data_IF_432087572797
#
_entry.id   IF_432087572797
#
_cell.length_a   1.000
_cell.length_b   1.000
_cell.length_c   1.000
_cell.angle_alpha   90.00
_cell.angle_beta   90.00
_cell.angle_gamma   90.00
#
_symmetry.space_group_name_H-M   'P 1'
#
loop_
_entity.id
_entity.type
_entity.pdbx_description
1 polymer ?
#
# COMPACT_ATOMS: atom_id res chain seq x y z
N UNK A 1 8.12 10.67 -8.06
CA UNK A 1 9.07 10.00 -9.23
C UNK A 1 8.98 11.24 -10.60
N UNK A 2 7.91 11.14 -11.08
CA UNK A 2 7.55 12.06 -12.53
C UNK A 2 8.12 13.64 -12.47
N UNK A 3 7.90 14.17 -11.30
CA UNK A 3 8.32 15.89 -10.86
C UNK A 3 9.81 15.53 -10.78
N UNK A 4 10.24 14.73 -10.18
CA UNK A 4 11.44 14.79 -9.83
C UNK A 4 12.72 14.13 -10.86
N UNK A 5 12.00 13.79 -11.70
CA UNK A 5 12.73 13.62 -13.67
C UNK A 5 12.80 14.67 -14.28
N UNK A 6 11.74 16.06 -13.96
CA UNK A 6 12.09 16.83 -14.48
C UNK A 6 10.91 16.85 -15.33
N UNK A 7 9.47 16.66 -14.68
CA UNK A 7 8.38 16.97 -15.99
C UNK A 7 8.02 18.32 -15.60
N UNK A 8 7.65 19.28 -16.51
CA UNK A 8 7.02 20.38 -15.99
C UNK A 8 5.46 20.52 -15.45
N UNK A 9 4.73 19.68 -15.73
CA UNK A 9 3.42 19.23 -15.32
C UNK A 9 2.81 17.85 -15.09
N UNK A 10 3.11 17.31 -13.65
CA UNK A 10 2.24 16.12 -13.51
C UNK A 10 0.46 16.38 -12.88
N UNK A 11 -0.15 15.49 -13.54
CA UNK A 11 -1.29 15.31 -12.87
C UNK A 11 -2.11 14.19 -12.87
N UNK A 12 -2.47 13.79 -11.39
CA UNK A 12 -3.23 12.21 -11.31
C UNK A 12 -4.13 12.70 -11.82
N UNK A 13 -5.51 11.47 -12.43
CA UNK A 13 -6.77 11.46 -13.02
C UNK A 13 -6.96 10.15 -11.96
N UNK A 14 -7.83 10.57 -10.63
CA UNK A 14 -8.63 9.19 -10.24
C UNK A 14 -10.31 9.53 -10.47
N UNK A 15 -10.68 8.21 -11.04
CA UNK A 15 -12.02 7.82 -10.44
C UNK A 15 -12.98 7.91 -9.77
N UNK A 16 -12.70 7.98 -8.11
CA UNK A 16 -13.23 7.97 -6.67
C UNK A 16 -12.64 9.63 -6.08
N UNK A 17 -13.02 9.92 -4.68
CA UNK A 17 -13.21 11.14 -4.61
C UNK A 17 -11.64 10.76 -3.58
N UNK A 18 -10.96 11.74 -3.02
CA UNK A 18 -9.60 11.74 -1.84
C UNK A 18 -9.92 10.87 -1.08
N UNK A 19 -10.99 10.92 0.05
CA UNK A 19 -11.49 9.97 0.70
C UNK A 19 -11.68 8.17 0.44
N UNK A 20 -11.62 7.89 -0.86
CA UNK A 20 -11.92 6.57 -1.36
C UNK A 20 -10.75 6.19 -1.85
N UNK A 21 -9.59 6.93 -2.21
CA UNK A 21 -7.75 6.98 -2.16
C UNK A 21 -7.40 5.90 -1.42
N UNK A 22 -7.15 4.38 -2.36
CA UNK A 22 -6.25 3.50 -1.25
C UNK A 22 -5.10 3.72 -0.80
N UNK A 23 -4.43 4.78 -1.09
CA UNK A 23 -2.62 5.31 -0.54
C UNK A 23 -3.09 5.98 0.61
N UNK A 24 -1.95 6.20 1.56
CA UNK A 24 -1.74 6.84 2.88
C UNK A 24 -2.34 8.35 2.70
N UNK A 25 -2.66 9.04 3.35
CA UNK A 25 -2.93 10.01 2.86
C UNK A 25 -1.63 11.02 3.49
N UNK A 26 -0.48 10.77 3.88
CA UNK A 26 0.49 11.43 4.00
C UNK A 26 1.22 10.95 2.80
N UNK A 27 1.17 10.08 1.80
CA UNK A 27 2.05 9.70 0.20
C UNK A 27 1.13 10.76 -0.51
N UNK A 28 -0.01 11.15 -0.35
CA UNK A 28 -1.38 11.91 -1.24
C UNK A 28 -0.81 13.49 -0.66
N UNK A 29 -0.38 14.05 0.31
CA UNK A 29 -0.02 15.31 0.92
C UNK A 29 1.35 15.61 0.37
N UNK A 30 1.85 14.77 0.74
CA UNK A 30 3.37 14.73 0.07
C UNK A 30 3.92 15.08 -1.49
N UNK A 31 2.94 14.10 -2.46
CA UNK A 31 2.62 14.53 -3.74
C UNK A 31 2.12 15.71 -4.33
N UNK A 32 0.97 16.12 -3.07
CA UNK A 32 0.57 17.46 -3.37
C UNK A 32 1.31 18.37 -3.46
N UNK A 33 2.35 18.23 -2.00
CA UNK A 33 3.88 19.65 -1.82
C UNK A 33 4.53 19.50 -2.36
N UNK A 34 4.63 18.18 -3.23
CA UNK A 34 5.95 18.32 -4.67
C UNK A 34 5.53 18.90 -5.58
N UNK A 35 3.83 19.14 -5.58
CA UNK A 35 3.62 19.96 -6.88
C UNK A 35 2.40 19.21 -8.06
N UNK A 36 2.26 17.84 -7.47
CA UNK A 36 1.14 16.67 -8.48
C UNK A 36 0.30 17.36 -7.77
N UNK A 37 -0.62 17.99 -9.49
CA UNK A 37 -2.03 18.06 -9.22
C UNK A 37 -3.11 16.63 -8.89
N UNK A 38 -4.40 16.74 -8.80
CA UNK A 38 -5.35 15.72 -8.56
C UNK A 38 -6.27 16.15 -9.19
N UNK A 39 -6.84 15.44 -10.35
CA UNK A 39 -7.91 15.30 -10.82
C UNK A 39 -8.92 14.56 -10.20
N UNK A 40 -10.14 14.50 -9.13
CA UNK A 40 -10.18 13.52 -8.39
C UNK A 40 -11.95 13.54 -9.32
N UNK A 41 -12.20 12.12 -9.50
CA UNK A 41 -13.82 12.08 -9.83
C UNK A 41 -13.83 12.11 -11.39
N UNK A 42 -12.31 12.05 -11.95
CA UNK A 42 -12.27 11.83 -13.62
C UNK A 42 -12.03 9.95 -14.02
N UNK A 43 -12.40 9.66 -14.96
CA UNK A 43 -12.41 8.18 -15.68
C UNK A 43 -11.71 8.76 -17.03
N UNK A 44 -10.59 8.01 -17.03
CA UNK A 44 -10.52 7.74 -18.71
C UNK A 44 -11.35 7.05 -19.24
N UNK A 45 -11.95 7.66 -20.90
CA UNK A 45 -12.79 6.88 -21.73
C UNK A 45 -12.00 6.42 -22.79
N UNK A 46 -11.36 7.31 -23.12
CA UNK A 46 -10.06 7.47 -24.90
C UNK A 46 -8.71 7.99 -24.75
N UNK A 47 -7.62 7.28 -25.30
CA UNK A 47 -6.15 7.78 -25.69
C UNK A 47 -6.57 8.11 -27.54
N UNK A 48 -6.00 9.24 -28.07
CA UNK A 48 -6.20 9.61 -29.21
C UNK A 48 -4.70 9.36 -29.60
N UNK A 49 -3.56 8.86 -29.77
CA UNK A 49 -2.76 8.67 -30.39
C UNK A 49 -2.69 10.05 -30.96
N UNK A 50 -1.09 11.16 -30.98
CA UNK A 50 -0.71 12.03 -31.51
C UNK A 50 0.49 12.86 -30.77
N UNK A 51 1.20 14.08 -30.99
CA UNK A 51 2.12 14.95 -30.52
C UNK A 51 1.44 16.15 -30.31
N UNK A 52 1.26 16.32 -29.10
CA UNK A 52 0.59 15.51 -28.14
C UNK A 52 -0.13 14.59 -28.20
N UNK A 53 -0.42 13.71 -26.99
CA UNK A 53 -1.49 12.50 -26.92
C UNK A 53 -2.56 13.48 -26.46
N UNK A 54 -3.92 13.12 -27.12
CA UNK A 54 -5.37 13.50 -26.28
C UNK A 54 -5.64 12.60 -25.33
N UNK A 55 -6.16 12.43 -24.34
CA UNK A 55 -6.79 11.77 -23.05
C UNK A 55 -8.27 12.35 -22.66
N UNK A 56 -9.12 11.71 -23.53
CA UNK A 56 -10.75 12.11 -22.65
C UNK A 56 -11.04 11.39 -21.60
N UNK A 57 -11.63 12.24 -20.69
CA UNK A 57 -11.47 11.95 -19.50
C UNK A 57 -13.40 12.35 -19.26
N UNK A 58 -13.93 11.14 -18.75
CA UNK A 58 -15.84 11.62 -18.35
C UNK A 58 -15.83 12.34 -16.73
N UNK A 59 -15.98 12.96 -16.39
CA UNK A 59 -16.44 12.95 -15.14
C UNK A 59 -17.30 11.99 -14.55
N UNK A 60 -17.18 11.66 -12.96
CA UNK A 60 -17.88 11.23 -12.29
C UNK A 60 -18.42 11.66 -11.07
N UNK A 61 -19.87 10.46 -10.59
CA UNK A 61 -20.16 11.12 -9.13
C UNK A 61 -20.17 10.17 -8.55
N UNK A 62 -20.52 10.12 -6.98
CA UNK A 62 -20.41 8.95 -5.93
C UNK A 62 -21.29 8.38 -5.87
N UNK A 63 -21.69 7.27 -6.86
CA UNK A 63 -22.91 6.18 -6.16
C UNK A 63 -22.87 5.26 -4.84
N UNK A 64 -23.25 4.30 -4.83
CA UNK A 64 -23.58 3.66 -3.35
C UNK A 64 -22.55 3.38 -3.10
N UNK A 65 -21.70 3.28 -1.64
CA UNK A 65 -20.76 2.08 -1.15
C UNK A 65 -20.65 0.59 -1.62
N UNK A 66 -19.80 -0.28 -2.33
CA UNK A 66 -19.06 -1.08 -2.34
C UNK A 66 -19.23 -2.29 -0.95
N UNK A 67 -19.05 -3.30 -1.27
CA UNK A 67 -18.70 -3.97 0.22
C UNK A 67 -17.23 -3.38 1.24
N UNK A 68 -16.43 -3.09 0.50
CA UNK A 68 -15.36 -2.47 1.28
C UNK A 68 -15.61 -1.14 2.04
N UNK A 69 -17.10 -0.51 1.40
CA UNK A 69 -17.18 1.27 1.69
C UNK A 69 -16.96 1.72 0.95
N UNK A 70 -16.17 1.52 -0.41
CA UNK A 70 -15.84 2.31 -1.07
C UNK A 70 -17.17 3.03 -2.06
N UNK A 71 -16.84 4.10 -2.65
CA UNK A 71 -18.36 4.61 -3.42
C UNK A 71 -18.11 3.98 -4.56
N UNK A 72 -19.15 3.69 -5.14
CA UNK A 72 -18.64 3.28 -6.73
C UNK A 72 -18.95 4.31 -7.92
N UNK A 73 -17.78 4.74 -8.19
CA UNK A 73 -18.07 5.72 -9.32
C UNK A 73 -18.95 5.75 -10.36
N UNK A 74 -19.67 6.83 -10.70
CA UNK A 74 -21.06 6.72 -12.04
C UNK A 74 -19.83 7.69 -12.71
N UNK A 75 -20.85 7.11 -14.22
CA UNK A 75 -20.60 8.26 -14.92
C UNK A 75 -21.56 9.43 -15.08
N UNK A 76 -21.27 10.67 -15.20
CA UNK A 76 -21.58 12.05 -15.17
C UNK A 76 -21.87 12.17 -16.79
N UNK A 77 -22.99 11.83 -17.65
CA UNK A 77 -23.11 11.52 -18.67
C UNK A 77 -23.07 13.31 -19.11
N UNK A 78 -22.41 13.50 -20.44
CA UNK A 78 -22.46 14.82 -21.00
C UNK A 78 -21.20 15.63 -20.63
N UNK A 79 -20.39 15.36 -19.29
CA UNK A 79 -19.52 15.78 -18.73
C UNK A 79 -18.13 15.29 -18.68
N UNK A 80 -17.00 15.84 -19.35
CA UNK A 80 -15.57 15.48 -19.59
C UNK A 80 -14.70 16.26 -20.19
N UNK A 81 -13.61 16.03 -20.10
CA UNK A 81 -12.54 17.34 -20.25
C UNK A 81 -11.45 16.38 -21.83
N UNK A 82 -11.10 16.91 -22.23
CA UNK A 82 -9.62 16.05 -23.36
C UNK A 82 -8.43 17.21 -22.66
N UNK A 83 -7.30 16.08 -22.27
CA UNK A 83 -6.19 16.71 -21.19
C UNK A 83 -5.51 16.42 -22.82
N UNK A 84 -4.61 16.91 -23.05
CA UNK A 84 -2.90 17.14 -23.81
C UNK A 84 -1.96 16.59 -23.00
N UNK A 85 -1.50 15.56 -23.20
CA UNK A 85 0.01 15.03 -22.49
C UNK A 85 0.82 14.32 -23.07
N UNK A 86 2.50 14.71 -23.31
CA UNK A 86 3.71 14.16 -23.46
C UNK A 86 3.81 12.33 -23.50
N UNK A 87 3.32 12.18 -22.08
CA UNK A 87 3.49 10.70 -21.61
C UNK A 87 2.51 10.37 -20.67
N UNK A 88 1.76 9.02 -20.70
CA UNK A 88 0.90 8.26 -19.55
C UNK A 88 1.55 7.46 -19.28
N UNK A 89 1.26 7.69 -17.28
CA UNK A 89 1.73 6.31 -16.76
C UNK A 89 0.32 5.82 -16.63
N UNK A 90 0.40 4.85 -16.68
CA UNK A 90 -1.41 3.74 -16.03
C UNK A 90 -0.60 3.26 -14.81
N UNK A 91 -1.26 4.01 -13.46
CA UNK A 91 -1.45 3.31 -12.34
C UNK A 91 -2.63 2.67 -11.67
N UNK A 92 -3.12 1.66 -12.84
CA UNK A 92 -4.59 0.96 -12.10
C UNK A 92 -4.30 -0.15 -11.17
N UNK A 93 -2.92 -0.54 -11.08
CA UNK A 93 -2.80 -1.65 -10.56
C UNK A 93 -2.72 -2.92 -11.76
N UNK A 94 -2.28 -4.17 -10.73
CA UNK A 94 -1.89 -5.49 -11.71
C UNK A 94 -2.89 -6.65 -10.95
N UNK A 95 -2.92 -7.99 -11.61
CA UNK A 95 -3.07 -8.99 -11.69
C UNK A 95 -2.41 -9.90 -11.40
N UNK A 96 -2.50 -10.99 -10.83
CA UNK A 96 -1.77 -12.36 -11.05
C UNK A 96 -2.13 -12.80 -12.16
N UNK A 97 -1.34 -13.46 -12.77
CA UNK A 97 -1.44 -14.35 -14.08
C UNK A 97 -1.02 -15.69 -14.20
N UNK A 98 -1.34 -16.91 -13.47
CA UNK A 98 -0.70 -17.86 -13.55
C UNK A 98 -1.04 -18.48 -15.11
N UNK A 99 -0.07 -19.03 -15.97
CA UNK A 99 0.13 -19.39 -17.29
C UNK A 99 -0.16 -20.76 -17.60
N UNK A 100 -0.76 -21.02 -18.64
CA UNK A 100 -1.45 -21.70 -19.02
C UNK A 100 -0.61 -23.13 -19.11
N UNK A 101 -1.27 -23.95 -18.59
CA UNK A 101 -0.13 -25.65 -18.04
C UNK A 101 0.43 -25.91 -17.09
N UNK A 102 0.16 -24.86 -15.86
CA UNK A 102 1.15 -24.76 -14.93
C UNK A 102 0.20 -26.01 -13.84
N UNK A 103 -1.10 -26.03 -14.65
CA UNK A 103 -1.66 -26.98 -13.31
C UNK A 103 -2.30 -26.85 -12.36
N UNK A 104 -1.78 -25.91 -11.68
CA UNK A 104 -2.81 -25.38 -10.59
C UNK A 104 -4.08 -24.77 -10.24
N UNK A 105 -5.09 -24.91 -9.45
CA UNK A 105 -6.22 -24.46 -9.36
C UNK A 105 -6.18 -23.03 -9.25
N UNK A 106 -7.28 -21.99 -9.92
CA UNK A 106 -6.97 -20.32 -9.89
C UNK A 106 -8.70 -19.84 -10.04
N UNK A 107 -8.62 -18.96 -8.93
CA UNK A 107 -10.32 -18.47 -8.82
C UNK A 107 -10.32 -17.54 -9.83
N UNK A 108 -11.92 -16.56 -10.07
CA UNK A 108 -12.16 -16.15 -11.13
C UNK A 108 -11.49 -15.07 -11.20
N UNK A 109 -10.30 -14.74 -10.30
CA UNK A 109 -9.57 -12.90 -10.60
C UNK A 109 -8.36 -13.55 -11.24
N UNK A 110 -8.02 -14.85 -11.36
CA UNK A 110 -6.88 -15.45 -11.74
C UNK A 110 -5.75 -15.90 -10.51
N UNK A 111 -6.40 -15.70 -9.27
CA UNK A 111 -5.36 -16.10 -8.25
C UNK A 111 -5.07 -17.18 -7.80
N UNK A 112 -3.90 -17.28 -7.49
CA UNK A 112 -4.19 -19.10 -6.92
C UNK A 112 -4.87 -19.36 -5.60
N UNK A 113 -5.62 -20.39 -5.94
CA UNK A 113 -6.18 -20.90 -4.54
C UNK A 113 -5.54 -21.88 -3.49
N UNK A 114 -5.73 -21.34 -2.52
CA UNK A 114 -5.03 -22.13 -1.30
C UNK A 114 -5.98 -22.18 -0.26
N UNK A 115 -5.58 -23.34 0.54
CA UNK A 115 -6.07 -23.71 2.00
C UNK A 115 -5.78 -22.46 3.10
N UNK A 116 -5.89 -23.40 4.37
CA UNK A 116 -5.05 -21.67 5.31
C UNK A 116 -3.74 -22.51 5.56
N UNK A 117 -3.38 -23.26 5.05
CA UNK A 117 -1.86 -23.55 5.70
C UNK A 117 -1.13 -23.17 4.01
N UNK A 118 -1.78 -22.50 3.30
CA UNK A 118 -1.07 -22.17 2.01
C UNK A 118 -1.16 -23.08 0.98
N UNK A 119 -1.12 -24.18 1.13
CA UNK A 119 -1.12 -25.49 0.39
C UNK A 119 -2.37 -24.94 -1.34
N UNK A 120 -1.73 -25.58 -2.16
CA UNK A 120 -2.12 -25.42 -3.57
C UNK A 120 -2.95 -26.98 -3.81
N UNK A 121 -3.92 -26.36 -4.53
CA UNK A 121 -4.30 -28.05 -5.64
C UNK A 121 -3.44 -28.83 -5.88
N UNK A 122 -1.91 -28.36 -6.51
CA UNK A 122 -1.08 -28.98 -6.30
C UNK A 122 -0.33 -30.09 -5.20
N UNK A 123 -0.02 -31.11 -5.46
CA UNK A 123 0.65 -32.12 -3.70
C UNK A 123 1.63 -31.01 -3.13
N UNK A 124 3.10 -30.40 -3.84
CA UNK A 124 4.19 -30.62 -2.27
C UNK A 124 4.15 -29.16 -3.73
N UNK A 125 3.30 -28.12 -3.30
CA UNK A 125 2.84 -26.35 -4.13
C UNK A 125 2.24 -26.04 -3.22
N UNK A 126 3.05 -24.84 -2.50
CA UNK A 126 2.46 -23.80 -1.50
C UNK A 126 2.55 -22.21 -2.32
N UNK A 127 1.36 -21.31 -2.24
CA UNK A 127 1.68 -20.04 -2.51
C UNK A 127 0.83 -18.84 -1.30
N UNK A 128 1.62 -18.03 -1.37
CA UNK A 128 1.02 -16.89 -0.51
C UNK A 128 1.61 -15.40 -0.92
N UNK A 129 0.85 -14.39 -0.01
CA UNK A 129 1.16 -12.83 -0.82
C UNK A 129 -0.16 -12.97 -2.13
N UNK A 130 0.91 -11.99 -2.96
CA UNK A 130 -0.26 -10.89 -3.84
C UNK A 130 -0.35 -12.09 -5.28
N UNK A 131 0.32 -13.44 -5.03
CA UNK A 131 -0.55 -14.39 -6.21
C UNK A 131 -1.85 -15.07 -5.92
N UNK A 132 -2.12 -15.13 -4.56
CA UNK A 132 -3.19 -15.26 -3.55
C UNK A 132 -4.17 -14.32 -3.42
N UNK A 133 -3.77 -13.25 -2.94
CA UNK A 133 -5.00 -12.18 -2.66
C UNK A 133 -5.08 -11.23 -3.75
N UNK A 134 -4.11 -11.12 -4.59
CA UNK A 134 -3.91 -10.06 -5.69
C UNK A 134 -3.35 -8.72 -4.37
N UNK A 135 -2.99 -7.59 -5.54
CA UNK A 135 -2.29 -6.55 -4.61
C UNK A 135 -2.49 -5.87 -2.74
N UNK A 136 -1.53 -6.77 -2.04
CA UNK A 136 -1.58 -6.04 -0.86
C UNK A 136 -0.46 -5.95 0.07
N UNK A 137 -0.12 -5.58 1.02
CA UNK A 137 0.79 -5.08 2.61
C UNK A 137 2.24 -5.71 2.25
N UNK A 138 3.07 -5.57 1.98
CA UNK A 138 4.29 -6.33 2.60
C UNK A 138 3.83 -7.29 3.65
N UNK A 139 3.84 -6.85 4.72
CA UNK A 139 3.30 -7.39 6.19
C UNK A 139 2.48 -8.73 5.84
N UNK A 140 1.86 -8.51 4.67
CA UNK A 140 0.76 -9.68 4.58
C UNK A 140 1.37 -10.72 4.01
N UNK A 141 2.62 -10.28 3.15
CA UNK A 141 3.02 -11.29 2.10
C UNK A 141 4.61 -11.82 3.39
N UNK A 142 4.77 -11.41 4.26
CA UNK A 142 5.59 -11.84 5.31
C UNK A 142 5.08 -12.72 6.07
N UNK A 143 3.82 -12.57 6.57
CA UNK A 143 3.08 -13.50 7.57
C UNK A 143 2.61 -14.72 6.87
N UNK A 144 1.89 -14.76 5.07
CA UNK A 144 1.92 -16.37 4.56
C UNK A 144 2.94 -16.81 4.04
N UNK A 145 4.75 -16.33 4.27
CA UNK A 145 5.64 -17.01 3.84
C UNK A 145 5.55 -18.16 5.20
N UNK A 146 5.75 -16.99 6.59
CA UNK A 146 5.45 -17.73 7.87
C UNK A 146 5.06 -19.38 8.02
N UNK A 147 3.56 -18.57 7.56
CA UNK A 147 2.34 -19.80 7.58
C UNK A 147 2.96 -21.00 6.42
N UNK A 148 3.19 -20.65 5.13
CA UNK A 148 3.67 -21.47 3.81
C UNK A 148 4.91 -22.30 4.92
N UNK A 149 6.25 -21.19 5.27
CA UNK A 149 7.45 -22.72 5.78
C UNK A 149 6.77 -23.47 7.03
N UNK A 150 6.12 -22.99 7.80
CA UNK A 150 5.31 -23.72 8.71
C UNK A 150 4.83 -25.51 8.31
N UNK A 151 3.76 -24.98 7.26
CA UNK A 151 3.26 -25.90 6.55
C UNK A 151 4.05 -27.00 5.77
N UNK A 152 4.74 -26.58 5.07
CA UNK A 152 5.82 -27.38 4.53
C UNK A 152 6.73 -27.81 5.30
N UNK A 153 7.22 -27.72 6.55
CA UNK A 153 7.99 -28.50 7.48
C UNK A 153 7.37 -29.19 8.25
N UNK A 154 6.03 -29.51 8.50
CA UNK A 154 5.50 -30.36 8.58
C UNK A 154 5.39 -31.45 7.48
N UNK A 155 4.95 -30.86 6.08
CA UNK A 155 4.30 -32.09 5.15
C UNK A 155 6.04 -32.79 4.91
N UNK A 156 7.42 -31.99 5.11
CA UNK A 156 8.50 -32.78 5.83
C UNK A 156 8.59 -33.71 6.02
N UNK A 157 7.92 -33.65 7.69
CA UNK A 157 7.78 -34.56 8.66
C UNK A 157 8.73 -34.09 10.49
N UNK A 158 8.36 -32.68 10.05
CA UNK A 158 8.97 -31.83 11.22
C UNK A 158 7.71 -31.22 12.01
N UNK A 159 8.00 -30.44 12.65
CA UNK A 159 6.92 -29.78 13.52
C UNK A 159 5.89 -28.90 13.34
N UNK A 160 6.57 -27.92 12.57
CA UNK A 160 6.32 -26.73 12.17
C UNK A 160 7.03 -25.64 12.26
N UNK A 161 7.03 -24.03 12.04
CA UNK A 161 7.70 -23.02 12.83
C UNK A 161 6.82 -22.58 13.97
N UNK A 162 7.21 -22.57 15.44
CA UNK A 162 7.30 -22.32 16.71
C UNK A 162 6.53 -20.69 16.63
N UNK A 163 5.68 -20.71 17.79
CA UNK A 163 5.37 -19.18 17.56
C UNK A 163 6.75 -18.73 17.76
N UNK A 164 6.87 -17.41 17.62
CA UNK A 164 8.41 -16.50 18.46
C UNK A 164 7.70 -15.93 19.56
N UNK A 165 7.81 -16.43 20.81
CA UNK A 165 7.68 -16.26 22.27
C UNK A 165 8.98 -14.95 22.45
N UNK A 166 8.88 -14.18 22.96
CA UNK A 166 9.64 -13.41 22.96
C UNK A 166 10.49 -13.81 24.39
N UNK A 167 11.59 -13.98 24.32
CA UNK A 167 12.53 -14.15 25.36
C UNK A 167 12.34 -12.91 26.57
N UNK A 168 11.91 -13.51 27.39
CA UNK A 168 11.43 -11.76 28.75
C UNK A 168 12.03 -12.41 30.06
N UNK A 169 13.19 -12.92 29.76
CA UNK A 169 14.37 -13.66 30.87
C UNK A 169 15.18 -12.18 31.62
N UNK A 170 15.33 -11.22 30.08
CA UNK A 170 15.78 -10.04 30.82
C UNK A 170 15.00 -9.02 30.69
N UNK A 171 13.73 -9.48 30.86
CA UNK A 171 12.88 -7.89 30.68
C UNK A 171 12.71 -7.45 32.09
N UNK A 172 12.63 -6.19 31.83
CA UNK A 172 12.63 -5.10 32.91
C UNK A 172 11.86 -3.78 32.86
N UNK A 173 10.79 -4.45 34.05
CA UNK A 173 9.27 -3.55 33.97
C UNK A 173 9.81 -2.33 34.46
N UNK A 174 9.76 -1.50 33.69
CA UNK A 174 9.57 0.07 34.20
C UNK A 174 8.40 0.78 34.47
N UNK A 175 8.67 1.18 35.50
CA UNK A 175 7.04 1.96 36.27
C UNK A 175 7.50 3.55 35.35
N UNK A 176 5.90 3.30 34.80
CA UNK A 176 5.65 4.30 33.86
C UNK A 176 4.24 5.00 33.79
N UNK A 177 3.49 5.89 33.93
CA UNK A 177 2.40 6.25 33.96
C UNK A 177 1.86 6.18 32.55
N UNK A 178 0.89 5.26 32.67
CA UNK A 178 0.36 4.54 31.30
C UNK A 178 -0.69 5.76 30.75
N UNK A 179 -1.36 6.94 31.83
CA UNK A 179 -2.11 7.68 31.34
C UNK A 179 -1.47 8.58 30.26
N UNK A 180 -0.51 9.26 31.21
CA UNK A 180 0.57 10.09 30.40
C UNK A 180 1.01 9.50 29.21
N UNK A 181 1.50 8.49 28.87
CA UNK A 181 2.15 8.57 27.94
C UNK A 181 1.16 8.25 26.80
N UNK A 182 0.24 7.75 27.25
CA UNK A 182 -0.69 7.37 26.24
C UNK A 182 -1.87 8.90 25.47
N UNK A 183 -1.08 9.84 26.43
CA UNK A 183 -2.40 11.20 26.05
C UNK A 183 -1.08 11.91 25.18
N UNK A 184 0.52 11.69 25.52
CA UNK A 184 1.27 12.30 24.77
C UNK A 184 1.41 12.41 23.14
N UNK A 185 1.75 13.59 22.68
CA UNK A 185 1.96 13.57 21.50
C UNK A 185 2.80 12.35 20.82
N UNK A 186 2.69 11.90 19.56
CA UNK A 186 3.58 10.88 18.86
C UNK A 186 4.67 12.52 18.03
N UNK A 187 6.04 12.35 18.69
CA UNK A 187 7.16 12.91 17.98
C UNK A 187 6.88 12.85 16.38
N UNK A 188 6.81 14.28 15.47
CA UNK A 188 6.75 14.10 14.10
C UNK A 188 7.84 13.81 13.14
N UNK A 189 8.10 12.77 12.37
CA UNK A 189 9.07 12.26 11.76
C UNK A 189 9.67 13.78 11.02
N UNK A 190 10.87 14.12 11.05
CA UNK A 190 11.12 15.43 10.41
C UNK A 190 11.34 15.28 8.93
N UNK A 191 11.09 15.93 8.14
CA UNK A 191 11.19 15.66 6.54
C UNK A 191 11.86 16.64 5.59
N UNK A 192 12.81 15.86 4.72
CA UNK A 192 13.06 16.98 4.05
C UNK A 192 11.68 18.30 3.25
N UNK A 193 12.58 19.11 3.02
CA UNK A 193 11.70 20.30 1.98
C UNK A 193 10.95 20.02 0.90
N UNK A 194 10.30 20.21 0.74
CA UNK A 194 9.28 19.83 -0.68
C UNK A 194 10.28 20.47 -1.67
N UNK A 195 10.25 21.66 -1.70
CA UNK A 195 11.86 21.78 -3.09
C UNK A 195 12.86 21.65 -2.96
N UNK A 196 13.00 20.64 -2.09
CA UNK A 196 14.57 19.77 -1.94
C UNK A 196 13.85 18.38 -2.48
N UNK A 197 13.35 17.86 -2.34
CA UNK A 197 12.56 16.52 -2.38
C UNK A 197 12.27 16.41 -3.95
N UNK A 198 12.29 17.21 -4.45
CA UNK A 198 11.93 17.44 -6.06
C UNK A 198 12.68 17.58 -7.18
N UNK A 199 14.25 17.49 -6.04
CA UNK A 199 15.65 17.76 -7.06
C UNK A 199 16.60 16.18 -7.10
N UNK A 200 15.95 15.48 -6.26
CA UNK A 200 16.22 14.20 -6.30
C UNK A 200 15.69 12.90 -5.34
N UNK A 201 16.43 11.35 -5.38
CA UNK A 201 15.65 10.62 -4.95
C UNK A 201 16.18 10.47 -3.80
N UNK A 202 16.73 11.18 -2.75
CA UNK A 202 17.13 11.34 -1.22
C UNK A 202 15.68 10.97 -0.45
N UNK A 203 16.58 10.70 0.82
CA UNK A 203 15.51 10.28 2.16
C UNK A 203 14.29 11.24 2.38
N UNK A 204 13.15 10.81 2.20
CA UNK A 204 12.30 11.99 2.72
C UNK A 204 11.72 11.58 4.27
N UNK A 205 11.68 11.10 4.69
CA UNK A 205 11.72 11.11 6.60
C UNK A 205 13.38 10.89 6.98
N UNK A 206 13.31 11.88 7.68
CA UNK A 206 15.11 11.91 8.37
C UNK A 206 14.85 11.04 9.96
N UNK A 207 15.73 11.19 10.25
CA UNK A 207 15.97 11.27 11.53
C UNK A 207 16.04 11.79 12.54
N UNK A 208 15.15 11.33 14.00
CA UNK A 208 14.77 12.31 14.80
C UNK A 208 16.14 12.62 15.38
N UNK A 209 15.83 14.06 15.98
CA UNK A 209 17.00 14.43 17.03
C UNK A 209 17.77 13.66 17.94
N UNK A 210 18.44 13.84 18.61
CA UNK A 210 18.94 12.74 19.59
C UNK A 210 17.85 12.79 20.85
N UNK A 211 17.50 14.23 21.23
CA UNK A 211 17.09 14.42 22.70
C UNK A 211 15.24 13.58 22.43
N UNK A 212 15.12 14.36 20.69
CA UNK A 212 13.57 13.74 20.71
C UNK A 212 13.64 11.95 20.36
N UNK A 213 14.58 11.30 19.82
CA UNK A 213 14.52 10.55 19.70
C UNK A 213 14.84 9.23 21.49
N UNK A 214 15.45 9.98 22.00
CA UNK A 214 15.70 9.35 23.45
C UNK A 214 14.35 9.79 24.39
N UNK A 215 13.58 10.85 24.10
CA UNK A 215 12.35 10.90 24.57
C UNK A 215 11.02 9.68 24.40
N UNK A 216 11.18 9.82 22.88
CA UNK A 216 10.46 8.58 22.11
C UNK A 216 11.06 7.14 22.39
N UNK A 217 12.29 6.88 22.95
CA UNK A 217 12.62 5.58 23.02
C UNK A 217 12.06 5.32 24.32
N UNK A 218 11.98 6.54 25.43
CA UNK A 218 11.65 6.50 26.92
C UNK A 218 9.85 6.03 27.13
N UNK A 219 9.37 6.07 25.88
CA UNK A 219 7.99 5.52 25.75
C UNK A 219 7.75 4.43 25.83
N UNK A 220 8.60 3.55 25.17
CA UNK A 220 8.95 2.42 24.69
C UNK A 220 7.75 1.70 26.08
N UNK A 221 6.44 0.65 25.18
CA UNK A 221 5.54 0.54 25.69
C UNK A 221 5.74 -0.91 26.63
N UNK A 222 5.76 -0.81 27.90
CA UNK A 222 5.92 -2.04 28.33
C UNK A 222 4.83 -3.46 27.82
N UNK A 223 5.98 -4.23 27.40
CA UNK A 223 5.23 -5.36 26.08
C UNK A 223 4.54 -6.59 27.19
N UNK A 224 4.57 -6.45 28.43
CA UNK A 224 3.87 -6.77 29.49
C UNK A 224 2.84 -6.03 29.41
N UNK A 225 2.19 -4.80 29.02
CA UNK A 225 1.06 -4.47 28.86
C UNK A 225 -0.08 -4.74 27.74
N UNK A 226 -0.07 -5.98 27.44
CA UNK A 226 -1.00 -7.12 26.29
C UNK A 226 -2.12 -7.12 26.76
N UNK A 227 -3.00 -6.07 27.66
CA UNK A 227 -4.05 -6.35 27.67
C UNK A 227 -5.16 -5.43 26.78
#
# INVERSE_FOLDING_TARGET
TAVRLGADEVTLFYRRTEGEMPASLHEVHGAMEEGVNFDFLSSQIKIIPGKPLKINFQAMIPGEPDESGRRRPMPMEGRGVTVEADTIISAIGYRGLVPAGMGVEVNRRGQIETDEDLKTSLDNVWAGGDAVYGPTSVIAALRDGRIAASSIDKYLGGEGLSDATPDMTEFVARPVDKEALMEAPQAAIPELDPDERIKGFDEVELVLEKCTATCEAGRCWRCDWNE
#
